data_IF_678943200275
#
_entry.id   IF_678943200275
#
_cell.length_a   1.000
_cell.length_b   1.000
_cell.length_c   1.000
_cell.angle_alpha   90.00
_cell.angle_beta   90.00
_cell.angle_gamma   90.00
#
_symmetry.space_group_name_H-M   'P 1'
#
loop_
_entity.id
_entity.type
_entity.pdbx_description
1 polymer ?
#
# COMPACT_ATOMS: atom_id res chain seq x y z
N UNK A 1 3.75 0.06 -35.20
CA UNK A 1 2.89 0.21 -33.91
C UNK A 1 2.20 -1.03 -34.58
N UNK A 2 1.11 -1.33 -35.37
CA UNK A 2 0.33 -2.22 -35.88
C UNK A 2 0.56 -3.66 -35.35
N UNK A 3 1.55 -4.01 -35.24
CA UNK A 3 2.17 -5.35 -35.19
C UNK A 3 2.21 -5.81 -34.08
N UNK A 4 2.63 -4.24 -32.91
CA UNK A 4 2.60 -5.00 -31.60
C UNK A 4 1.27 -4.54 -30.29
N UNK A 5 0.24 -3.90 -30.69
CA UNK A 5 -1.01 -3.71 -31.23
C UNK A 5 -1.28 -5.09 -31.21
N UNK A 6 -1.45 -5.77 -32.50
CA UNK A 6 -1.65 -7.48 -32.81
C UNK A 6 -1.61 -8.78 -31.88
N UNK A 7 0.11 -7.90 -31.13
CA UNK A 7 0.29 -8.99 -30.46
C UNK A 7 -0.21 -8.67 -28.87
N UNK A 8 -0.58 -7.70 -28.46
CA UNK A 8 -0.82 -7.35 -26.74
C UNK A 8 -2.85 -7.90 -27.58
N UNK A 9 -3.37 -7.96 -28.25
CA UNK A 9 -4.91 -8.82 -28.78
C UNK A 9 -4.74 -10.07 -28.38
N UNK A 10 -3.53 -10.72 -29.01
CA UNK A 10 -3.68 -12.12 -29.18
C UNK A 10 -3.16 -12.75 -28.01
N UNK A 11 -2.24 -12.42 -27.35
CA UNK A 11 -1.68 -12.80 -25.71
C UNK A 11 -2.35 -12.24 -24.95
N UNK A 12 -3.67 -11.66 -24.94
CA UNK A 12 -4.49 -10.57 -23.58
C UNK A 12 -3.75 -10.17 -22.66
N UNK A 13 -2.51 -9.25 -22.89
CA UNK A 13 -1.67 -8.41 -21.97
C UNK A 13 -2.53 -7.88 -21.51
N UNK A 14 -2.43 -7.58 -20.03
CA UNK A 14 -3.68 -6.86 -18.65
C UNK A 14 -2.60 -5.38 -18.42
N UNK A 15 -1.58 -5.32 -18.57
CA UNK A 15 -0.53 -4.19 -18.24
C UNK A 15 0.15 -3.80 -19.37
N UNK A 16 0.74 -2.82 -19.46
CA UNK A 16 1.90 -1.84 -19.80
C UNK A 16 2.41 -1.72 -18.94
N UNK A 17 4.12 -1.00 -19.20
CA UNK A 17 5.00 -0.89 -18.42
C UNK A 17 6.48 -0.06 -18.96
N UNK A 18 6.26 0.64 -18.28
CA UNK A 18 7.43 1.91 -18.58
C UNK A 18 8.53 1.21 -18.44
N UNK A 19 9.56 1.73 -18.99
CA UNK A 19 10.97 0.94 -18.80
C UNK A 19 12.27 2.46 -18.39
N UNK A 20 13.09 2.36 -17.38
CA UNK A 20 13.73 3.69 -17.03
C UNK A 20 14.64 4.00 -17.10
N UNK A 21 15.39 3.58 -18.65
CA UNK A 21 16.17 4.04 -19.66
C UNK A 21 15.58 3.83 -21.06
N UNK A 22 14.42 3.27 -21.78
CA UNK A 22 14.03 3.45 -22.66
C UNK A 22 13.33 4.71 -22.94
N UNK A 23 12.90 5.01 -24.27
CA UNK A 23 11.84 6.05 -24.85
C UNK A 23 10.21 5.59 -25.09
N UNK A 24 9.68 6.44 -23.40
CA UNK A 24 8.68 6.25 -23.55
C UNK A 24 7.55 6.80 -24.12
N UNK A 25 7.96 7.00 -25.03
CA UNK A 25 6.60 7.61 -26.20
C UNK A 25 6.04 6.18 -26.61
N UNK A 26 6.66 5.22 -27.16
CA UNK A 26 5.81 3.94 -28.03
C UNK A 26 5.04 3.65 -26.87
N UNK A 27 5.41 3.57 -25.40
CA UNK A 27 4.34 2.84 -24.60
C UNK A 27 3.35 3.62 -24.03
N UNK A 28 3.36 4.75 -23.88
CA UNK A 28 2.11 5.89 -23.82
C UNK A 28 1.03 5.74 -25.73
N UNK A 29 1.67 5.79 -26.71
CA UNK A 29 1.01 5.69 -28.27
C UNK A 29 0.57 4.18 -27.79
N UNK A 30 0.87 3.30 -27.25
CA UNK A 30 0.06 1.56 -26.98
C UNK A 30 -0.73 1.91 -26.09
N UNK A 31 -0.78 2.46 -24.58
CA UNK A 31 -1.57 2.54 -23.90
C UNK A 31 -3.05 3.79 -24.91
N UNK A 32 -2.39 4.61 -25.99
CA UNK A 32 -3.59 5.57 -26.20
C UNK A 32 -4.91 4.31 -27.28
N UNK A 33 -4.05 3.77 -27.95
CA UNK A 33 -4.43 3.05 -28.77
C UNK A 33 -5.13 1.32 -28.43
N UNK A 34 -4.79 1.17 -27.33
CA UNK A 34 -5.09 -0.12 -26.66
C UNK A 34 -5.66 0.17 -25.87
N UNK A 35 -5.96 0.75 -25.13
CA UNK A 35 -7.17 1.36 -23.95
C UNK A 35 -6.15 0.76 -22.43
N UNK A 36 -5.09 0.08 -22.50
CA UNK A 36 -4.60 -0.69 -21.51
C UNK A 36 -4.13 0.47 -20.33
N UNK A 37 -3.81 -0.03 -19.01
CA UNK A 37 -3.18 0.99 -18.15
C UNK A 37 -1.71 0.92 -18.22
N UNK A 38 -0.86 1.62 -17.89
CA UNK A 38 0.50 1.47 -17.81
C UNK A 38 0.39 1.70 -16.15
N UNK A 39 1.03 0.21 -15.66
CA UNK A 39 0.75 -0.47 -14.38
C UNK A 39 1.94 0.16 -13.43
N UNK A 40 2.87 0.21 -14.03
CA UNK A 40 4.49 1.40 -13.30
C UNK A 40 5.34 1.29 -14.10
N UNK A 41 6.78 1.38 -13.48
CA UNK A 41 7.90 1.47 -14.54
C UNK A 41 8.70 0.08 -14.00
N UNK A 42 9.54 -0.55 -14.94
CA UNK A 42 10.67 -1.66 -14.51
C UNK A 42 11.71 -0.91 -14.52
N UNK A 43 12.85 -1.54 -14.14
CA UNK A 43 14.39 -0.93 -14.06
C UNK A 43 15.44 -2.34 -15.10
N UNK A 44 16.02 -1.37 -16.04
CA UNK A 44 16.14 -3.00 -16.92
C UNK A 44 18.26 -2.74 -16.95
N UNK A 45 18.57 -1.44 -16.95
CA UNK A 45 20.22 -1.17 -17.02
C UNK A 45 20.55 -0.21 -15.82
N UNK A 46 21.48 -0.64 -15.13
CA UNK A 46 22.41 0.28 -13.88
C UNK A 46 21.60 1.43 -12.72
N UNK A 47 21.08 0.43 -12.24
CA UNK A 47 20.70 0.91 -10.15
C UNK A 47 20.00 2.59 -10.27
N UNK A 48 18.92 2.67 -10.07
CA UNK A 48 18.09 4.12 -10.04
C UNK A 48 19.10 4.74 -9.22
N UNK A 49 18.95 6.27 -8.97
CA UNK A 49 20.31 7.04 -8.45
C UNK A 49 19.89 7.00 -6.94
N UNK A 50 18.70 6.91 -6.49
CA UNK A 50 18.68 7.07 -5.00
C UNK A 50 17.46 6.08 -4.72
N UNK A 51 17.94 5.33 -3.50
CA UNK A 51 16.98 4.26 -3.06
C UNK A 51 16.27 3.38 -3.61
N UNK A 52 16.38 1.97 -2.52
CA UNK A 52 15.27 0.17 -2.79
C UNK A 52 16.01 -0.48 -3.96
N UNK A 53 16.29 0.35 -5.30
CA UNK A 53 16.55 -0.41 -6.19
C UNK A 53 18.56 -0.29 -6.98
N UNK A 54 19.28 0.56 -5.75
CA UNK A 54 20.60 0.30 -6.01
C UNK A 54 21.85 -1.01 -5.62
N UNK A 55 20.78 -2.06 -5.80
CA UNK A 55 21.34 -3.19 -5.99
C UNK A 55 20.75 -4.37 -6.88
N UNK A 56 21.38 -4.38 -7.94
CA UNK A 56 20.83 -5.92 -8.57
C UNK A 56 19.37 -6.46 -8.26
N UNK A 57 19.82 -7.33 -6.54
CA UNK A 57 18.60 -7.40 -5.76
C UNK A 57 17.17 -6.66 -5.88
N UNK A 58 17.96 -5.62 -5.28
CA UNK A 58 16.82 -4.52 -4.95
C UNK A 58 15.92 -4.24 -6.06
N UNK A 59 16.69 -4.10 -7.44
CA UNK A 59 15.73 -3.88 -8.55
C UNK A 59 15.22 -4.95 -9.36
N UNK A 60 15.83 -6.41 -8.92
CA UNK A 60 14.51 -7.34 -9.33
C UNK A 60 13.28 -7.50 -8.18
N UNK A 61 14.15 -7.37 -7.05
CA UNK A 61 12.68 -7.65 -6.05
C UNK A 61 11.59 -6.62 -6.44
N UNK A 62 11.99 -5.17 -6.66
CA UNK A 62 10.70 -3.98 -7.45
C UNK A 62 9.82 -4.57 -8.33
N UNK A 63 10.67 -4.89 -9.74
CA UNK A 63 10.03 -5.27 -10.77
C UNK A 63 9.29 -6.75 -10.27
N UNK A 64 9.68 -7.11 -9.41
CA UNK A 64 8.65 -8.46 -9.13
C UNK A 64 7.72 -8.04 -8.44
N UNK A 65 7.58 -7.06 -7.76
CA UNK A 65 6.54 -6.68 -6.78
C UNK A 65 5.63 -5.57 -7.99
N UNK A 66 5.70 -5.17 -8.79
CA UNK A 66 5.12 -4.03 -9.39
C UNK A 66 4.53 -4.93 -10.53
N UNK A 67 5.06 -6.36 -10.95
CA UNK A 67 4.40 -6.94 -11.51
C UNK A 67 3.44 -8.04 -10.82
N UNK A 68 3.45 -7.92 -10.00
CA UNK A 68 2.87 -8.47 -9.11
C UNK A 68 1.52 -8.26 -8.66
N UNK A 69 1.56 -7.26 -8.31
CA UNK A 69 0.69 -6.21 -8.30
C UNK A 69 -0.21 -5.71 -9.31
N UNK A 70 0.76 -5.43 -10.74
CA UNK A 70 -0.55 -5.09 -11.87
C UNK A 70 -1.02 -6.50 -12.31
N UNK A 71 -0.72 -7.44 -12.10
CA UNK A 71 -1.09 -9.01 -12.82
C UNK A 71 -1.89 -9.72 -12.01
N UNK A 72 -1.64 -9.18 -10.80
CA UNK A 72 -2.16 -10.54 -9.37
C UNK A 72 -3.96 -10.35 -9.06
N UNK A 73 -4.24 -8.83 -9.27
CA UNK A 73 -5.31 -8.05 -9.76
C UNK A 73 -5.53 -7.52 -10.41
N UNK A 74 -7.21 -8.43 -11.47
CA UNK A 74 -7.60 -7.62 -12.62
C UNK A 74 -8.76 -7.12 -12.36
N UNK A 75 -8.52 -5.51 -11.94
CA UNK A 75 -9.12 -4.52 -11.64
C UNK A 75 -8.77 -3.33 -10.99
N UNK A 76 -8.94 -2.02 -11.01
CA UNK A 76 -8.75 -0.73 -9.93
C UNK A 76 -7.34 -0.61 -9.14
N UNK A 77 -6.39 -0.17 -9.96
CA UNK A 77 -5.65 0.83 -9.27
C UNK A 77 -5.99 2.09 -9.86
N UNK A 78 -7.12 2.12 -9.83
CA UNK A 78 -7.71 4.15 -9.92
C UNK A 78 -7.45 4.14 -8.38
N UNK A 79 -5.75 5.13 -8.07
CA UNK A 79 -5.11 6.10 -7.41
C UNK A 79 -6.43 7.12 -7.74
N UNK A 80 -7.34 7.01 -6.35
CA UNK A 80 -8.43 8.49 -6.57
C UNK A 80 -7.85 9.05 -5.50
N UNK A 81 -7.28 10.23 -5.87
CA UNK A 81 -6.71 11.20 -4.81
C UNK A 81 -8.12 12.14 -4.38
N UNK A 82 -8.60 11.98 -3.69
CA UNK A 82 -9.99 12.27 -2.70
C UNK A 82 -10.28 12.09 -1.82
N UNK A 83 -10.46 12.77 -0.43
CA UNK A 83 -10.70 14.01 -0.16
C UNK A 83 -10.53 14.21 1.32
N UNK A 84 -9.95 15.01 2.51
CA UNK A 84 -10.07 15.35 3.96
C UNK A 84 -12.04 15.30 3.81
N UNK A 85 -12.04 14.04 5.11
CA UNK A 85 -13.36 14.07 5.38
C UNK A 85 -13.52 13.52 7.24
N UNK A 86 -13.22 14.61 7.85
CA UNK A 86 -12.97 14.90 9.07
C UNK A 86 -15.01 14.23 9.60
N UNK A 87 -15.14 13.03 9.68
CA UNK A 87 -16.23 12.68 10.40
C UNK A 87 -16.16 12.63 12.10
N UNK A 88 -16.14 13.29 12.41
CA UNK A 88 -16.58 13.27 14.52
C UNK A 88 -17.49 12.68 14.76
N UNK A 89 -17.57 11.16 14.87
CA UNK A 89 -18.48 10.34 15.28
C UNK A 89 -18.84 10.10 16.75
N UNK A 90 -19.16 11.09 17.41
CA UNK A 90 -19.19 11.46 18.94
C UNK A 90 -20.53 10.24 18.70
N UNK A 91 -20.13 8.81 19.32
CA UNK A 91 -21.38 7.78 19.72
C UNK A 91 -20.78 8.18 21.16
N UNK A 92 -21.54 8.69 21.77
CA UNK A 92 -21.42 8.21 23.76
C UNK A 92 -22.67 7.36 23.50
N UNK A 93 -21.98 6.12 23.62
CA UNK A 93 -23.12 4.85 23.80
C UNK A 93 -22.59 4.20 25.48
N UNK A 94 -23.67 4.80 26.30
CA UNK A 94 -23.54 4.36 27.17
C UNK A 94 -24.73 3.28 27.75
N UNK A 95 -23.42 2.54 27.71
CA UNK A 95 -24.24 0.88 28.18
C UNK A 95 -23.80 0.72 28.96
N UNK A 96 -24.76 1.17 30.36
CA UNK A 96 -24.75 0.42 31.76
C UNK A 96 -24.84 -0.80 31.47
N UNK A 97 -23.77 -1.89 31.36
CA UNK A 97 -24.07 -3.41 31.65
C UNK A 97 -23.70 -3.36 33.15
N UNK A 98 -25.04 -3.41 34.25
CA UNK A 98 -25.05 -4.09 35.64
C UNK A 98 -24.58 -5.82 35.10
N UNK A 99 -23.44 -5.80 36.00
CA UNK A 99 -22.65 -7.21 35.93
C UNK A 99 -22.13 -6.86 37.13
N UNK A 100 -22.74 -8.17 37.95
CA UNK A 100 -22.67 -8.64 39.40
C UNK A 100 -22.05 -10.03 39.06
N UNK A 101 -20.64 -9.13 39.46
CA UNK A 101 -19.65 -10.50 39.13
C UNK A 101 -19.28 -10.51 41.08
N UNK A 102 -19.82 -11.23 42.19
CA UNK A 102 -19.50 -10.98 43.13
C UNK A 102 -18.02 -12.12 42.93
N UNK A 103 -16.52 -12.07 43.25
CA UNK A 103 -15.85 -12.14 43.28
C UNK A 103 -15.08 -11.82 44.49
N UNK A 104 -15.34 -12.52 45.54
CA UNK A 104 -14.35 -12.94 46.88
C UNK A 104 -13.05 -12.95 46.60
N UNK A 105 -12.67 -12.12 46.50
CA UNK A 105 -10.80 -12.26 46.94
C UNK A 105 -10.15 -11.32 47.56
N UNK A 106 -10.48 -12.41 48.99
CA UNK A 106 -9.07 -12.17 50.26
C UNK A 106 -7.80 -12.02 49.54
N UNK A 107 -7.61 -10.97 49.85
CA UNK A 107 -6.21 -10.37 49.46
C UNK A 107 -5.83 -9.71 50.59
N UNK A 108 -5.59 -10.17 51.88
CA UNK A 108 -4.36 -9.00 52.69
C UNK A 108 -3.16 -8.73 52.29
N UNK A 109 -3.47 -7.68 51.90
CA UNK A 109 -2.34 -6.77 51.67
C UNK A 109 -1.84 -5.60 52.59
N UNK A 110 -1.15 -6.16 53.65
CA UNK A 110 -0.06 -4.95 54.40
C UNK A 110 0.58 -4.24 53.34
N UNK A 111 0.36 -3.19 52.95
CA UNK A 111 1.42 -2.51 52.69
C UNK A 111 1.32 -0.99 53.47
N UNK A 112 2.33 -0.83 54.32
CA UNK A 112 2.76 0.52 55.17
C UNK A 112 3.09 1.44 54.13
N UNK A 113 2.28 2.55 54.18
CA UNK A 113 2.39 3.58 53.88
C UNK A 113 4.23 4.24 54.26
N UNK A 114 4.47 5.12 53.69
CA UNK A 114 5.67 5.79 53.88
C UNK A 114 5.50 7.12 52.80
N UNK A 115 5.47 8.50 54.06
CA UNK A 115 4.94 9.60 53.40
C UNK A 115 5.20 10.54 52.45
N UNK A 116 4.48 11.37 51.78
CA UNK A 116 4.88 12.43 50.79
C UNK A 116 5.70 13.33 51.41
N UNK A 117 7.03 13.99 50.75
CA UNK A 117 7.43 15.63 50.54
C UNK A 117 7.37 15.76 49.78
N UNK A 118 6.68 17.03 49.41
CA UNK A 118 6.49 17.96 48.50
C UNK A 118 7.79 18.80 47.90
N UNK A 119 8.01 19.25 46.30
CA UNK A 119 8.67 20.84 46.17
C UNK A 119 9.76 20.61 45.50
N UNK A 120 10.59 20.91 44.49
CA UNK A 120 10.24 22.57 44.17
C UNK A 120 10.02 22.62 42.57
#
# INVERSE_FOLDING_TARGET
MAALVDVIEQENVEALFHENMTNQSIITQLAEETGLPIAGTLYADALASEDEASTYLGMMRHNAQVLHDALAEPGHNDHDHSHDHDHDHDHDHDHDHDHDHDHDHDHDHDHDHDDHSHSH
#
